data_IF_423040463024
#
_entry.id   IF_423040463024
#
_cell.length_a   1.000
_cell.length_b   1.000
_cell.length_c   1.000
_cell.angle_alpha   90.00
_cell.angle_beta   90.00
_cell.angle_gamma   90.00
#
_symmetry.space_group_name_H-M   'P 1'
#
loop_
_entity.id
_entity.type
_entity.pdbx_description
1 polymer ?
#
# COMPACT_ATOMS: atom_id res chain seq x y z
N UNK A 1 30.85 -81.45 9.80
CA UNK A 1 29.71 -80.46 9.05
C UNK A 1 28.83 -79.42 10.44
N UNK A 2 29.31 -79.62 11.51
CA UNK A 2 28.35 -78.53 12.41
C UNK A 2 28.92 -77.24 12.39
N UNK A 3 30.10 -76.86 12.09
CA UNK A 3 30.85 -75.36 11.77
C UNK A 3 30.54 -74.64 10.55
N UNK A 4 29.85 -75.40 9.43
CA UNK A 4 29.36 -74.48 8.23
C UNK A 4 28.02 -73.75 8.55
N UNK A 5 26.92 -74.56 9.21
CA UNK A 5 25.68 -74.26 10.11
C UNK A 5 25.91 -73.13 10.84
N UNK A 6 26.82 -72.87 11.33
CA UNK A 6 27.03 -71.86 12.55
C UNK A 6 27.76 -70.65 11.96
N UNK A 7 28.16 -70.89 11.11
CA UNK A 7 28.58 -69.50 10.25
C UNK A 7 27.63 -69.05 8.99
N UNK A 8 27.13 -69.64 8.75
CA UNK A 8 25.55 -69.20 7.51
C UNK A 8 24.74 -68.50 8.57
N UNK A 9 24.80 -69.00 9.80
CA UNK A 9 23.60 -68.25 10.35
C UNK A 9 24.14 -67.22 11.15
N UNK A 10 25.28 -66.84 11.61
CA UNK A 10 26.07 -66.06 12.04
C UNK A 10 25.92 -64.54 10.73
N UNK A 11 26.63 -65.07 9.31
CA UNK A 11 26.17 -64.40 8.79
C UNK A 11 24.84 -63.50 8.18
N UNK A 12 23.98 -64.38 7.94
CA UNK A 12 22.46 -64.01 8.07
C UNK A 12 21.76 -62.97 9.00
N UNK A 13 22.15 -63.31 10.47
CA UNK A 13 21.94 -62.35 11.55
C UNK A 13 22.21 -61.36 10.83
N UNK A 14 23.35 -60.99 10.67
CA UNK A 14 24.40 -59.55 10.52
C UNK A 14 23.77 -58.99 8.95
N UNK A 15 23.37 -59.48 8.25
CA UNK A 15 22.85 -59.22 6.92
C UNK A 15 21.25 -58.59 7.45
N UNK A 16 20.64 -59.40 8.28
CA UNK A 16 19.06 -58.69 8.40
C UNK A 16 19.88 -57.62 9.83
N UNK A 17 20.66 -57.23 10.35
CA UNK A 17 20.22 -56.81 11.36
C UNK A 17 21.23 -55.14 10.62
N UNK A 18 21.67 -55.28 9.50
CA UNK A 18 22.54 -54.47 8.86
C UNK A 18 21.15 -54.13 7.76
N UNK A 19 20.34 -54.44 7.48
CA UNK A 19 19.15 -54.09 6.75
C UNK A 19 17.83 -53.38 7.71
N UNK A 20 17.94 -53.94 8.96
CA UNK A 20 17.43 -52.93 10.02
C UNK A 20 17.78 -51.82 10.38
N UNK A 21 19.20 -51.64 10.43
CA UNK A 21 19.96 -50.26 10.55
C UNK A 21 19.50 -49.08 9.71
N UNK A 22 19.59 -49.64 8.28
CA UNK A 22 19.52 -49.41 7.19
C UNK A 22 18.36 -48.44 6.97
N UNK A 23 17.36 -49.15 7.52
CA UNK A 23 15.71 -48.78 7.16
C UNK A 23 15.40 -47.98 8.42
N UNK A 24 16.34 -47.83 9.64
CA UNK A 24 15.67 -47.26 10.81
C UNK A 24 16.65 -46.05 10.53
N UNK A 25 17.49 -45.80 9.65
CA UNK A 25 18.42 -44.54 9.66
C UNK A 25 17.68 -43.73 8.42
N UNK A 26 16.95 -44.91 7.22
CA UNK A 26 16.20 -43.98 6.50
C UNK A 26 15.12 -43.40 7.15
N UNK A 27 14.46 -44.04 7.52
CA UNK A 27 12.87 -43.44 8.73
C UNK A 27 13.41 -42.45 9.35
N UNK A 28 14.36 -42.14 9.83
CA UNK A 28 15.20 -41.08 11.29
C UNK A 28 15.41 -40.01 10.24
N UNK A 29 16.19 -39.87 9.18
CA UNK A 29 16.14 -38.97 8.06
C UNK A 29 15.09 -38.33 7.37
N UNK A 30 13.42 -39.06 7.16
CA UNK A 30 12.55 -38.52 6.34
C UNK A 30 11.69 -37.96 7.82
N UNK A 31 12.15 -38.44 9.12
CA UNK A 31 11.46 -37.72 10.17
C UNK A 31 11.84 -35.81 10.38
N UNK A 32 13.73 -35.71 10.13
CA UNK A 32 13.86 -34.56 9.80
C UNK A 32 13.91 -33.68 8.69
N UNK A 33 13.19 -33.97 7.99
CA UNK A 33 13.18 -33.38 6.91
C UNK A 33 11.52 -32.15 7.03
N UNK A 34 10.96 -33.36 7.36
CA UNK A 34 9.42 -32.68 7.93
C UNK A 34 9.27 -31.32 8.91
N UNK A 35 10.70 -30.72 9.32
CA UNK A 35 10.35 -29.91 10.05
C UNK A 35 10.29 -28.58 9.76
N UNK A 36 10.85 -27.66 8.60
CA UNK A 36 10.85 -26.53 7.91
C UNK A 36 9.24 -26.50 8.60
N UNK A 37 9.04 -25.88 9.51
CA UNK A 37 7.98 -24.87 9.50
C UNK A 37 8.57 -23.83 9.04
N UNK A 38 7.87 -23.48 7.50
CA UNK A 38 7.67 -22.45 6.87
C UNK A 38 6.81 -21.60 7.45
N UNK A 39 7.79 -20.52 8.37
CA UNK A 39 7.17 -19.38 9.09
C UNK A 39 5.87 -18.84 8.07
N UNK A 40 4.87 -18.95 8.33
CA UNK A 40 3.60 -18.36 7.61
C UNK A 40 3.96 -16.80 8.16
N UNK A 41 4.12 -15.86 7.83
CA UNK A 41 4.09 -14.61 8.16
C UNK A 41 2.83 -13.97 7.72
N UNK A 42 2.37 -13.85 8.65
CA UNK A 42 1.10 -13.47 8.42
C UNK A 42 0.64 -12.10 7.90
N UNK A 43 0.42 -11.93 6.58
CA UNK A 43 0.28 -10.61 5.70
C UNK A 43 -0.84 -9.59 6.36
N UNK A 44 -0.71 -8.28 6.89
CA UNK A 44 -1.68 -7.37 7.31
C UNK A 44 -1.68 -6.70 5.94
N UNK A 45 -2.88 -6.42 5.51
CA UNK A 45 -3.42 -5.71 4.64
C UNK A 45 -3.98 -4.49 5.28
N UNK A 46 -3.01 -2.90 4.66
CA UNK A 46 -3.08 -1.80 4.82
C UNK A 46 -4.90 -1.40 4.15
N UNK A 47 -5.64 -1.05 5.08
CA UNK A 47 -6.79 -0.67 4.53
C UNK A 47 -7.01 0.01 3.61
N UNK A 48 -7.96 -0.07 2.29
CA UNK A 48 -8.19 0.30 1.09
C UNK A 48 -6.59 0.28 0.14
N UNK A 49 -5.33 -0.51 0.92
CA UNK A 49 -4.69 -0.42 0.07
C UNK A 49 -4.16 -1.26 -1.55
N UNK A 50 -5.43 -1.87 -1.77
CA UNK A 50 -5.92 -2.38 -2.90
C UNK A 50 -6.24 -1.50 -4.06
N UNK A 51 -6.69 -0.02 -3.57
CA UNK A 51 -6.87 0.97 -4.40
C UNK A 51 -8.35 0.75 -5.21
N UNK A 52 -9.13 0.06 -4.48
CA UNK A 52 -10.34 -0.52 -5.26
C UNK A 52 -11.37 0.84 -5.00
N UNK A 53 -11.36 1.59 -4.12
CA UNK A 53 -11.82 2.47 -3.64
C UNK A 53 -11.76 3.56 -3.51
N UNK A 54 -13.04 4.54 -4.23
CA UNK A 54 -12.67 6.11 -3.97
C UNK A 54 -13.54 7.00 -3.26
N UNK A 55 -13.17 7.88 -3.17
CA UNK A 55 -14.06 9.23 -3.07
C UNK A 55 -13.90 9.85 -3.49
N UNK A 56 -15.16 10.42 -4.76
CA UNK A 56 -14.92 11.35 -5.92
C UNK A 56 -15.28 12.56 -5.29
N UNK A 57 -14.89 13.53 -4.64
CA UNK A 57 -14.58 15.00 -4.10
C UNK A 57 -15.00 16.04 -5.25
N UNK A 58 -16.29 16.01 -5.76
CA UNK A 58 -16.62 17.59 -6.47
C UNK A 58 -16.56 18.59 -6.19
N UNK A 59 -15.45 19.36 -6.21
CA UNK A 59 -15.29 20.78 -5.88
C UNK A 59 -15.64 21.88 -6.58
N UNK A 60 -16.03 22.92 -7.09
CA UNK A 60 -16.29 24.33 -7.72
C UNK A 60 -14.85 25.24 -7.19
N UNK A 61 -14.47 25.25 -8.12
CA UNK A 61 -13.43 26.65 -8.22
C UNK A 61 -14.04 27.86 -8.37
N UNK A 62 -13.09 28.98 -8.08
CA UNK A 62 -13.70 30.31 -8.16
C UNK A 62 -13.97 30.92 -9.62
N UNK A 63 -14.91 31.45 -9.59
CA UNK A 63 -15.59 32.15 -10.75
C UNK A 63 -14.30 33.16 -11.39
N UNK A 64 -13.46 33.71 -10.45
CA UNK A 64 -12.11 34.54 -11.15
C UNK A 64 -11.43 33.53 -12.38
N UNK A 65 -11.34 32.36 -11.71
CA UNK A 65 -10.38 31.46 -12.77
C UNK A 65 -11.05 30.11 -13.14
N UNK A 66 -12.22 30.75 -13.39
CA UNK A 66 -13.40 30.15 -14.33
C UNK A 66 -13.95 29.30 -13.70
N UNK A 67 -14.59 29.09 -12.45
CA UNK A 67 -15.72 28.39 -11.96
C UNK A 67 -15.74 26.81 -12.43
N UNK A 68 -14.83 26.53 -12.61
CA UNK A 68 -15.00 25.11 -13.01
C UNK A 68 -15.14 24.15 -11.86
N UNK A 69 -16.31 22.90 -11.85
CA UNK A 69 -15.83 21.93 -11.13
C UNK A 69 -14.88 20.85 -11.59
N UNK A 70 -14.35 20.73 -10.08
CA UNK A 70 -13.29 19.50 -10.65
C UNK A 70 -13.61 18.21 -9.73
N UNK A 71 -13.34 17.24 -10.14
CA UNK A 71 -13.06 16.64 -9.21
C UNK A 71 -11.93 15.72 -8.82
N UNK A 72 -11.47 15.73 -7.64
CA UNK A 72 -10.45 15.53 -6.73
C UNK A 72 -10.81 14.23 -5.95
N UNK A 73 -9.92 13.41 -6.32
CA UNK A 73 -9.95 11.89 -5.41
C UNK A 73 -9.37 11.70 -4.16
N UNK A 74 -9.79 11.09 -3.44
CA UNK A 74 -9.62 10.11 -2.27
C UNK A 74 -9.55 8.92 -2.57
N UNK A 75 -8.65 8.59 -1.67
CA UNK A 75 -8.82 6.61 -1.15
C UNK A 75 -9.65 6.49 0.02
N UNK A 76 -10.35 5.98 -0.07
CA UNK A 76 -11.45 5.70 0.81
C UNK A 76 -12.83 4.94 0.36
N UNK A 77 -13.69 4.72 1.40
CA UNK A 77 -14.81 4.18 0.65
C UNK A 77 -16.02 4.94 -0.09
N UNK A 78 -16.12 4.05 -1.12
CA UNK A 78 -16.58 4.48 -2.85
C UNK A 78 -17.52 5.43 -2.44
N UNK A 79 -17.86 6.54 -2.70
CA UNK A 79 -18.31 7.94 -2.37
C UNK A 79 -18.53 8.98 -3.69
N UNK A 80 -19.60 9.27 -3.68
CA UNK A 80 -19.52 10.83 -4.39
C UNK A 80 -19.88 12.34 -3.64
N UNK A 81 -19.49 13.17 -3.72
CA UNK A 81 -19.60 14.40 -2.06
C UNK A 81 -18.93 15.47 -3.32
N UNK A 82 -20.62 16.91 -3.22
CA UNK A 82 -20.31 17.63 -3.48
C UNK A 82 -20.16 18.87 -2.32
N UNK A 83 -18.71 18.98 -2.48
CA UNK A 83 -18.55 20.01 -1.71
C UNK A 83 -17.20 20.83 -1.83
N UNK A 84 -17.46 22.17 -0.61
CA UNK A 84 -16.49 23.36 -0.93
C UNK A 84 -16.00 23.56 0.53
N UNK A 85 -15.91 22.78 1.41
CA UNK A 85 -15.23 22.89 2.47
C UNK A 85 -13.51 21.66 2.64
N UNK A 86 -13.04 22.23 3.16
CA UNK A 86 -11.75 21.46 3.35
C UNK A 86 -12.14 19.53 3.71
N UNK A 87 -11.29 18.60 2.65
CA UNK A 87 -11.43 17.51 3.58
C UNK A 87 -11.11 17.16 4.30
N UNK A 88 -12.03 16.11 5.48
CA UNK A 88 -11.69 15.92 7.08
C UNK A 88 -12.16 14.16 6.16
N UNK A 89 -10.86 13.72 5.99
CA UNK A 89 -10.66 12.33 6.37
C UNK A 89 -11.91 10.79 6.35
N UNK A 90 -12.79 11.23 5.10
CA UNK A 90 -14.22 10.80 4.90
C UNK A 90 -13.95 9.30 5.10
N UNK A 91 -13.95 8.39 6.04
CA UNK A 91 -14.26 7.21 5.85
C UNK A 91 -12.92 6.34 6.86
N UNK A 92 -12.23 7.38 7.63
CA UNK A 92 -11.14 6.88 8.16
C UNK A 92 -9.81 5.87 7.29
N UNK A 93 -10.28 6.49 5.98
CA UNK A 93 -8.37 5.73 5.23
C UNK A 93 -7.46 6.14 5.30
N UNK A 94 -5.87 5.41 5.82
CA UNK A 94 -4.80 6.04 6.59
C UNK A 94 -4.19 6.77 5.22
N UNK A 95 -4.51 6.90 3.69
CA UNK A 95 -4.01 6.81 2.80
C UNK A 95 -4.36 8.49 2.70
N UNK A 96 -3.45 9.66 2.02
CA UNK A 96 -3.80 10.92 1.60
C UNK A 96 -2.65 10.85 0.33
N UNK A 97 -3.13 12.06 -0.41
CA UNK A 97 -2.69 11.90 -2.08
C UNK A 97 -2.17 13.52 -1.98
N UNK A 98 -1.59 13.88 -3.41
CA UNK A 98 -1.27 15.26 -3.78
C UNK A 98 -2.61 15.64 -3.95
N UNK A 99 -3.60 14.99 -4.37
CA UNK A 99 -5.35 15.38 -4.81
C UNK A 99 -5.86 16.47 -3.70
N UNK A 100 -5.84 17.77 -3.61
CA UNK A 100 -6.16 18.71 -2.94
C UNK A 100 -6.42 20.18 -3.21
N UNK A 101 -7.24 20.32 -2.24
CA UNK A 101 -8.19 21.94 -2.15
C UNK A 101 -7.17 22.51 -1.50
N UNK A 102 -6.85 24.06 -2.76
CA UNK A 102 -6.19 25.37 -1.94
C UNK A 102 -7.02 26.13 -1.79
N UNK A 103 -6.88 27.41 -0.69
CA UNK A 103 -7.15 28.84 -0.81
C UNK A 103 -6.49 29.61 -0.44
N UNK A 104 -5.89 30.36 -1.60
CA UNK A 104 -4.98 31.59 -1.72
C UNK A 104 -5.88 33.11 -1.78
N UNK A 105 -5.63 34.05 -0.86
CA UNK A 105 -6.31 34.78 -0.74
C UNK A 105 -7.83 34.92 -1.16
N UNK A 106 -8.44 34.05 -0.96
CA UNK A 106 -10.12 34.06 -1.24
C UNK A 106 -10.16 32.97 -2.70
N UNK A 107 -9.06 32.85 -3.25
CA UNK A 107 -9.26 31.97 -4.54
C UNK A 107 -9.05 30.43 -4.45
N UNK A 108 -10.31 30.04 -4.43
CA UNK A 108 -10.51 28.58 -4.39
C UNK A 108 -9.92 27.80 -5.71
N UNK A 109 -8.43 26.75 -5.91
CA UNK A 109 -8.12 25.75 -6.75
C UNK A 109 -7.90 24.78 -6.53
N UNK A 110 -8.24 23.82 -7.55
CA UNK A 110 -7.69 22.46 -7.36
C UNK A 110 -6.75 21.75 -7.62
N UNK A 111 -6.16 20.94 -6.92
CA UNK A 111 -5.06 20.06 -7.83
C UNK A 111 -5.60 18.65 -7.84
N UNK A 112 -5.39 17.83 -8.83
CA UNK A 112 -5.45 16.65 -9.18
C UNK A 112 -5.04 16.01 -10.00
N UNK A 113 -3.56 15.35 -9.30
CA UNK A 113 -2.95 14.44 -9.63
C UNK A 113 -2.81 12.83 -9.54
N UNK A 114 -3.35 12.48 -8.70
CA UNK A 114 -3.32 11.25 -8.53
C UNK A 114 -4.93 10.33 -8.85
N UNK A 115 -5.62 9.61 -9.88
CA UNK A 115 -6.25 8.93 -10.43
C UNK A 115 -6.57 7.65 -10.21
N UNK A 116 -8.03 7.07 -10.01
CA UNK A 116 -8.10 5.78 -9.74
C UNK A 116 -8.09 5.71 -11.29
N UNK A 117 -7.39 4.48 -11.57
CA UNK A 117 -7.12 3.90 -13.21
C UNK A 117 -7.73 2.79 -12.89
N UNK A 118 -8.25 2.10 -14.75
CA UNK A 118 -8.93 0.82 -14.41
C UNK A 118 -7.80 -0.64 -14.81
N UNK A 119 -8.09 -1.39 -14.00
CA UNK A 119 -7.10 -2.19 -13.67
C UNK A 119 -7.59 -3.65 -13.56
N UNK A 120 -8.23 -4.67 -15.06
CA UNK A 120 -8.69 -5.69 -14.54
C UNK A 120 -10.05 -4.81 -14.00
N UNK A 121 -10.81 -6.07 -13.39
CA UNK A 121 -12.03 -6.09 -12.77
C UNK A 121 -11.72 -4.43 -11.58
N UNK A 122 -10.69 -4.56 -10.85
CA UNK A 122 -10.66 -3.10 -9.83
C UNK A 122 -9.96 -2.02 -10.16
N UNK A 123 -9.53 -1.33 -9.61
CA UNK A 123 -8.97 -0.27 -10.02
C UNK A 123 -6.98 -0.10 -9.29
N UNK A 124 -6.22 1.09 -10.07
CA UNK A 124 -4.94 1.14 -9.08
C UNK A 124 -4.83 2.66 -9.19
N UNK A 125 -3.89 3.05 -8.77
CA UNK A 125 -3.39 4.64 -8.32
C UNK A 125 -2.53 5.11 -9.67
N UNK A 126 -3.18 5.86 -10.36
CA UNK A 126 -2.24 6.40 -11.65
C UNK A 126 -1.88 7.66 -11.01
N UNK A 127 -0.59 7.96 -10.84
CA UNK A 127 0.25 9.32 -10.41
C UNK A 127 0.83 10.03 -11.73
N UNK A 128 0.00 11.01 -11.90
CA UNK A 128 0.64 12.31 -13.04
C UNK A 128 1.56 13.39 -12.56
N UNK A 129 2.44 13.51 -12.68
CA UNK A 129 3.25 14.46 -13.04
C UNK A 129 2.80 15.73 -13.60
N UNK A 130 2.70 17.37 -13.14
CA UNK A 130 2.24 18.38 -14.15
C UNK A 130 2.07 19.76 -14.03
N UNK A 131 2.81 20.59 -14.60
CA UNK A 131 2.75 22.09 -13.92
C UNK A 131 1.27 22.38 -14.01
N UNK A 132 1.01 22.67 -13.06
CA UNK A 132 0.02 23.34 -12.28
C UNK A 132 -0.05 24.93 -12.29
N UNK A 133 -0.54 25.87 -12.70
CA UNK A 133 -0.57 27.50 -12.44
C UNK A 133 -1.87 28.38 -12.30
N UNK A 134 -1.39 29.08 -11.11
CA UNK A 134 -2.61 29.91 -11.20
C UNK A 134 -2.29 31.26 -11.35
N UNK A 135 -2.83 32.62 -12.48
CA UNK A 135 -3.01 33.69 -12.56
C UNK A 135 -3.78 34.58 -12.31
N UNK A 136 -4.00 35.61 -10.93
CA UNK A 136 -5.02 35.88 -11.06
C UNK A 136 -3.91 37.69 -11.12
N UNK A 137 -4.53 38.44 -11.99
CA UNK A 137 -3.92 40.04 -12.27
C UNK A 137 -3.79 40.53 -10.52
N UNK A 138 -2.79 40.93 -10.18
CA UNK A 138 -2.22 41.84 -9.15
C UNK A 138 -2.85 41.30 -7.70
N UNK A 139 -2.78 39.41 -8.03
CA UNK A 139 -3.76 39.07 -6.62
C UNK A 139 -2.51 37.77 -6.88
N UNK A 140 -2.67 37.05 -7.29
CA UNK A 140 -1.65 35.86 -6.88
C UNK A 140 -1.60 35.85 -8.49
N UNK A 141 0.14 34.81 -8.60
CA UNK A 141 0.76 34.05 -9.83
C UNK A 141 1.85 33.32 -9.43
N UNK A 142 1.42 32.07 -8.92
CA UNK A 142 1.58 30.93 -8.46
C UNK A 142 1.94 29.58 -9.82
N UNK A 143 3.07 29.13 -9.80
CA UNK A 143 3.52 28.13 -11.04
C UNK A 143 3.88 26.95 -9.94
N UNK A 144 3.83 25.94 -9.69
CA UNK A 144 4.75 25.00 -9.33
C UNK A 144 4.13 23.36 -10.40
N UNK A 145 5.08 22.47 -9.94
CA UNK A 145 5.33 21.44 -10.31
C UNK A 145 4.76 20.67 -9.53
N UNK A 146 3.35 20.42 -9.74
CA UNK A 146 2.83 19.39 -8.94
C UNK A 146 2.79 17.92 -9.35
N UNK A 147 3.74 17.06 -9.01
CA UNK A 147 4.02 15.88 -8.81
C UNK A 147 3.07 14.49 -8.04
N UNK A 148 2.00 13.82 -8.60
CA UNK A 148 1.04 13.40 -8.17
C UNK A 148 2.01 12.39 -6.66
N UNK A 149 1.49 12.29 -6.26
CA UNK A 149 2.27 11.31 -4.41
C UNK A 149 1.05 10.90 -3.81
N UNK A 150 1.23 9.49 -3.05
CA UNK A 150 0.58 8.90 -1.92
C UNK A 150 1.12 8.37 -1.11
N UNK A 151 0.33 8.58 -0.28
CA UNK A 151 1.31 8.29 1.52
C UNK A 151 0.35 7.91 2.22
N UNK A 152 0.89 7.37 3.43
CA UNK A 152 -0.05 6.73 4.68
C UNK A 152 0.06 8.34 5.02
N UNK A 153 -0.97 8.56 6.30
CA UNK A 153 -1.07 10.23 6.66
C UNK A 153 -2.05 10.72 6.31
N UNK A 154 -1.83 11.87 6.47
CA UNK A 154 -3.05 13.37 6.26
C UNK A 154 -2.09 14.72 5.68
N UNK A 155 -2.93 15.05 5.00
CA UNK A 155 -3.36 16.61 4.60
C UNK A 155 -4.08 17.69 4.76
N UNK A 156 -3.54 18.44 5.52
CA UNK A 156 -4.65 19.97 6.12
C UNK A 156 -5.14 20.52 5.04
N UNK A 157 -6.43 20.51 4.65
CA UNK A 157 -6.92 21.55 3.52
C UNK A 157 -7.48 22.82 4.47
N UNK A 158 -7.91 23.71 3.62
CA UNK A 158 -7.18 23.67 2.70
C UNK A 158 -5.72 24.20 2.39
N UNK A 159 -5.03 24.03 1.73
CA UNK A 159 -3.78 24.40 1.40
C UNK A 159 -3.64 25.94 1.22
N UNK A 160 -2.97 26.85 2.13
CA UNK A 160 -3.03 28.23 1.66
C UNK A 160 -1.74 28.82 1.73
N UNK A 161 -1.00 28.46 0.98
CA UNK A 161 0.44 29.10 0.35
C UNK A 161 1.34 27.65 -0.22
N UNK A 162 2.03 28.21 -0.47
CA UNK A 162 3.73 27.12 -1.10
C UNK A 162 4.79 27.08 0.15
N UNK A 163 4.82 28.24 1.12
CA UNK A 163 5.60 28.24 2.04
C UNK A 163 5.24 27.26 3.06
N UNK A 164 6.36 26.47 3.64
CA UNK A 164 6.15 25.43 4.45
C UNK A 164 5.43 24.25 3.91
N UNK A 165 5.73 23.67 3.22
CA UNK A 165 4.62 22.94 2.98
C UNK A 165 4.40 21.59 3.75
N UNK A 166 5.47 21.40 4.88
CA UNK A 166 5.39 20.21 5.61
C UNK A 166 4.43 20.48 6.89
N UNK A 167 4.15 21.83 7.13
CA UNK A 167 3.11 22.08 7.95
C UNK A 167 1.74 22.09 7.91
N UNK A 168 1.76 21.56 6.54
CA UNK A 168 0.62 20.76 5.78
C UNK A 168 -0.06 19.67 5.92
N UNK A 169 1.37 18.79 6.39
CA UNK A 169 1.40 17.18 6.10
C UNK A 169 1.26 16.82 7.66
N UNK A 170 0.62 15.46 7.68
CA UNK A 170 1.22 14.70 8.66
C UNK A 170 1.05 13.50 8.03
N UNK A 171 3.04 13.23 7.97
CA UNK A 171 3.13 11.61 7.60
C UNK A 171 2.70 10.67 8.56
N UNK A 172 2.76 9.50 7.62
CA UNK A 172 2.80 8.43 9.20
C UNK A 172 1.82 8.10 9.55
N UNK A 173 1.46 6.67 10.05
CA UNK A 173 0.68 6.26 10.90
C UNK A 173 1.23 5.46 11.87
N UNK A 174 0.94 5.54 12.95
CA UNK A 174 1.02 4.24 13.90
C UNK A 174 1.10 3.21 13.61
N UNK A 175 2.16 2.48 13.43
CA UNK A 175 2.39 0.83 13.07
C UNK A 175 3.32 0.19 14.98
N UNK A 176 2.91 -0.50 15.82
CA UNK A 176 3.17 -1.17 16.96
C UNK A 176 3.98 -2.24 16.43
N UNK A 177 3.44 -3.00 15.17
CA UNK A 177 4.45 -4.46 14.93
C UNK A 177 5.42 -4.02 14.18
N UNK A 178 6.75 -5.01 14.58
CA UNK A 178 7.67 -4.92 13.57
C UNK A 178 7.81 -5.80 12.30
N UNK A 179 7.79 -4.87 11.14
CA UNK A 179 7.40 -5.70 9.57
C UNK A 179 8.46 -5.95 8.83
N UNK A 180 8.87 -7.51 8.82
CA UNK A 180 9.49 -8.18 7.84
C UNK A 180 9.91 -8.08 6.47
N UNK A 181 8.68 -7.28 5.81
CA UNK A 181 8.81 -6.62 4.23
C UNK A 181 7.38 -5.75 3.64
N UNK A 182 7.36 -5.02 2.89
CA UNK A 182 6.14 -4.33 2.27
C UNK A 182 5.94 -4.96 1.08
N UNK A 183 5.27 -5.70 0.62
CA UNK A 183 4.85 -5.91 -0.24
C UNK A 183 3.54 -5.11 -1.41
N UNK A 184 4.06 -5.01 -2.61
CA UNK A 184 3.27 -4.05 -3.87
C UNK A 184 3.49 -5.07 -5.05
N UNK A 185 1.87 -4.69 -5.32
CA UNK A 185 1.33 -5.45 -6.19
C UNK A 185 1.03 -4.57 -7.51
#
# INVERSE_FOLDING_TARGET
SGSTIYNDCQLLMREMIQKKVRILGMLSAMLCCGAVSAQQHEVEMIPFGNMDQWIDRQIKESGIIGGATKNVYAIGPTATVTETKAYKNMGGSPWATSNVMARVAGITKTNTSVFPEKRGDGFCARMDTRMESVKVFGIVDITVLAAGSMFLGEVHEPIKGTKNPQKMLNSGIPFTKKPIAIQFD
#
